data_IF_493673107240
#
_entry.id   IF_493673107240
#
_cell.length_a   1.000
_cell.length_b   1.000
_cell.length_c   1.000
_cell.angle_alpha   90.00
_cell.angle_beta   90.00
_cell.angle_gamma   90.00
#
_symmetry.space_group_name_H-M   'P 1'
#
loop_
_entity.id
_entity.type
_entity.pdbx_description
1 polymer ?
#
# COMPACT_ATOMS: atom_id res chain seq x y z
N UNK A 1 56.72 18.48 36.88
CA UNK A 1 55.56 19.81 36.54
C UNK A 1 54.39 18.64 35.70
N UNK A 2 53.10 18.51 36.06
CA UNK A 2 52.04 18.14 35.44
C UNK A 2 51.59 17.78 34.13
N UNK A 3 51.01 16.94 33.36
CA UNK A 3 50.14 16.89 32.62
C UNK A 3 49.22 15.31 32.76
N UNK A 4 48.43 14.96 33.72
CA UNK A 4 47.37 13.97 33.15
C UNK A 4 46.33 14.22 32.72
N UNK A 5 46.47 13.04 31.71
CA UNK A 5 45.21 12.46 30.73
C UNK A 5 44.99 11.11 30.94
N UNK A 6 43.93 11.19 31.20
CA UNK A 6 43.38 9.80 31.20
C UNK A 6 42.71 9.93 29.87
N UNK A 7 42.59 9.31 28.68
CA UNK A 7 41.36 9.30 27.59
C UNK A 7 40.65 7.66 27.65
N UNK A 8 39.56 7.74 28.41
CA UNK A 8 39.04 6.23 28.44
C UNK A 8 38.62 5.77 27.24
N UNK A 9 38.88 4.42 27.32
CA UNK A 9 38.32 3.56 26.08
C UNK A 9 37.17 3.60 26.25
N UNK A 10 36.06 3.71 25.20
CA UNK A 10 35.08 3.64 24.98
C UNK A 10 34.56 3.14 23.40
N UNK A 11 35.03 1.65 23.08
CA UNK A 11 34.72 1.13 22.41
C UNK A 11 32.87 1.45 21.45
N UNK A 12 33.36 2.12 20.50
CA UNK A 12 32.31 2.29 18.79
C UNK A 12 32.18 1.36 18.15
N UNK A 13 31.18 0.18 18.99
CA UNK A 13 30.41 -1.04 18.31
C UNK A 13 29.95 -0.40 17.60
N UNK A 14 29.86 -0.92 16.10
CA UNK A 14 29.12 -0.54 14.91
C UNK A 14 27.72 -1.01 15.50
N UNK A 15 26.56 -0.52 15.12
CA UNK A 15 25.60 -0.77 15.24
C UNK A 15 25.38 -0.45 13.49
N UNK A 16 25.49 -2.22 12.78
CA UNK A 16 24.64 -2.57 11.73
C UNK A 16 23.55 -3.16 11.86
N UNK A 17 22.80 -2.01 12.40
CA UNK A 17 21.26 -1.83 11.94
C UNK A 17 20.93 -2.67 11.13
N UNK A 18 20.80 -3.89 10.55
CA UNK A 18 19.98 -5.25 10.12
C UNK A 18 18.37 -4.52 10.18
N UNK A 19 18.02 -3.93 9.18
CA UNK A 19 16.78 -3.24 8.86
C UNK A 19 16.48 -4.81 8.56
N UNK A 20 15.93 -5.81 9.28
CA UNK A 20 14.99 -6.78 9.38
C UNK A 20 13.78 -6.29 8.38
N UNK A 21 13.51 -6.08 7.13
CA UNK A 21 12.33 -5.90 6.28
C UNK A 21 11.34 -6.39 6.94
N UNK A 22 10.22 -5.89 7.49
CA UNK A 22 8.87 -6.95 8.03
C UNK A 22 8.34 -7.50 7.18
N UNK A 23 7.97 -8.27 7.82
CA UNK A 23 7.31 -9.34 6.90
C UNK A 23 5.96 -8.63 6.05
N UNK A 24 5.91 -8.74 4.63
CA UNK A 24 4.66 -8.33 3.97
C UNK A 24 3.63 -8.21 4.57
N UNK A 25 2.98 -7.33 4.98
CA UNK A 25 1.45 -6.47 5.93
C UNK A 25 0.31 -6.11 5.09
N UNK A 26 -0.19 -6.51 4.81
CA UNK A 26 -1.54 -5.64 4.19
C UNK A 26 -2.48 -5.41 5.34
N UNK A 27 -3.03 -3.62 5.51
CA UNK A 27 -3.65 -3.01 5.79
C UNK A 27 -4.83 -3.80 6.03
N UNK A 28 -5.69 -4.64 7.17
CA UNK A 28 -6.68 -5.35 7.09
C UNK A 28 -7.42 -4.40 6.57
N UNK A 29 -8.44 -4.31 5.46
CA UNK A 29 -9.32 -3.41 5.68
C UNK A 29 -10.47 -3.48 6.96
N UNK A 30 -10.12 -2.45 7.74
CA UNK A 30 -11.40 -1.90 8.57
C UNK A 30 -12.63 -2.01 7.76
N UNK A 31 -13.51 -2.71 8.35
CA UNK A 31 -14.83 -3.27 7.57
C UNK A 31 -15.25 -1.35 6.89
N UNK A 32 -15.18 -1.76 5.71
CA UNK A 32 -15.28 0.01 4.65
C UNK A 32 -15.40 1.10 5.44
N UNK A 33 -14.61 1.49 6.20
CA UNK A 33 -15.00 2.88 6.60
C UNK A 33 -16.39 3.39 6.90
N UNK A 34 -16.85 4.18 7.98
CA UNK A 34 -18.60 4.13 7.76
C UNK A 34 -18.86 5.18 7.45
N UNK A 35 -17.93 5.88 6.42
CA UNK A 35 -18.30 6.99 5.41
C UNK A 35 -19.17 6.02 3.89
N UNK A 36 -19.12 6.34 2.92
CA UNK A 36 -19.85 6.52 1.58
C UNK A 36 -20.04 5.18 1.01
N UNK A 37 -18.75 4.60 0.56
CA UNK A 37 -18.80 3.16 0.12
C UNK A 37 -19.38 2.26 0.97
N UNK A 38 -20.41 1.26 0.29
CA UNK A 38 -21.56 0.03 0.69
C UNK A 38 -21.04 -0.55 0.04
N UNK A 39 -20.09 -1.35 -0.34
CA UNK A 39 -18.77 -2.53 -0.57
C UNK A 39 -19.14 -3.73 -0.34
N UNK A 40 -19.84 -4.49 -1.17
CA UNK A 40 -20.00 -6.11 -0.08
C UNK A 40 -18.86 -6.95 -0.54
N UNK A 41 -18.74 -7.89 0.43
CA UNK A 41 -17.81 -9.28 0.22
C UNK A 41 -17.63 -9.18 -1.32
N UNK A 42 -18.71 -9.75 -1.73
CA UNK A 42 -18.42 -9.97 -3.41
C UNK A 42 -18.14 -8.74 -4.56
N UNK A 43 -18.17 -7.44 -3.81
CA UNK A 43 -17.72 -6.49 -4.73
C UNK A 43 -16.36 -6.62 -4.35
N UNK A 44 -15.10 -6.72 -2.92
CA UNK A 44 -13.93 -7.39 -2.72
C UNK A 44 -13.66 -8.24 -3.33
N UNK A 45 -14.34 -9.41 -3.43
CA UNK A 45 -13.59 -10.55 -4.52
C UNK A 45 -13.45 -10.36 -5.94
N UNK A 46 -14.94 -9.45 -6.43
CA UNK A 46 -14.78 -9.08 -7.75
C UNK A 46 -13.25 -8.19 -8.35
N UNK A 47 -13.24 -7.57 -7.49
CA UNK A 47 -11.96 -5.90 -7.32
C UNK A 47 -10.56 -6.77 -7.39
N UNK A 48 -10.61 -7.79 -6.55
CA UNK A 48 -9.16 -8.53 -6.33
C UNK A 48 -9.14 -9.56 -7.41
N UNK A 49 -10.04 -9.77 -7.81
CA UNK A 49 -10.21 -11.22 -9.34
C UNK A 49 -9.55 -10.07 -10.50
N UNK A 50 -10.12 -8.62 -11.09
CA UNK A 50 -9.69 -8.00 -11.61
C UNK A 50 -7.71 -7.80 -11.35
N UNK A 51 -7.84 -6.98 -10.15
CA UNK A 51 -6.49 -6.67 -10.01
C UNK A 51 -6.02 -8.00 -10.06
N UNK A 52 -6.20 -9.12 -10.13
CA UNK A 52 -5.27 -10.29 -10.52
C UNK A 52 -4.65 -10.73 -11.77
N UNK A 53 -5.56 -9.92 -12.62
CA UNK A 53 -5.32 -9.56 -14.60
C UNK A 53 -4.09 -9.48 -14.76
N UNK A 54 -3.36 -9.63 -16.09
CA UNK A 54 -2.40 -9.06 -16.81
C UNK A 54 -2.60 -8.12 -17.15
N UNK A 55 -3.23 -6.74 -16.66
CA UNK A 55 -3.51 -5.96 -17.40
C UNK A 55 -4.17 -4.96 -16.13
N UNK A 56 -3.36 -4.58 -15.06
CA UNK A 56 -3.28 -4.15 -14.14
C UNK A 56 -3.70 -2.60 -14.32
N UNK A 57 -2.36 -2.08 -14.83
CA UNK A 57 -2.32 -0.53 -15.27
C UNK A 57 -3.91 -0.13 -15.77
N UNK A 58 -4.35 -0.39 -16.93
CA UNK A 58 -5.43 -0.37 -17.54
C UNK A 58 -6.61 -0.70 -16.21
N UNK A 59 -6.60 -1.79 -15.47
CA UNK A 59 -8.04 -2.20 -14.48
C UNK A 59 -8.10 -0.92 -13.14
N UNK A 60 -6.68 -0.20 -12.98
CA UNK A 60 -6.82 0.89 -12.06
C UNK A 60 -7.90 1.76 -12.36
N UNK A 61 -7.66 2.43 -14.01
CA UNK A 61 -8.31 3.31 -13.86
C UNK A 61 -10.02 3.08 -14.40
N UNK A 62 -10.37 2.29 -14.90
CA UNK A 62 -11.50 1.39 -14.84
C UNK A 62 -12.14 1.65 -13.38
N UNK A 63 -11.47 1.23 -12.37
CA UNK A 63 -11.97 0.65 -10.62
C UNK A 63 -12.59 2.11 -10.22
N UNK A 64 -11.38 3.18 -10.79
CA UNK A 64 -11.28 4.56 -10.09
C UNK A 64 -12.71 4.78 -10.84
N UNK A 65 -12.92 4.63 -12.14
CA UNK A 65 -13.86 5.23 -12.93
C UNK A 65 -15.47 5.41 -12.26
N UNK A 66 -15.72 3.62 -12.30
CA UNK A 66 -16.47 2.96 -11.55
C UNK A 66 -17.11 3.36 -10.66
N UNK A 67 -16.05 3.36 -9.71
CA UNK A 67 -16.44 4.01 -8.17
C UNK A 67 -16.52 5.18 -8.06
N UNK A 68 -16.03 6.24 -8.64
CA UNK A 68 -16.07 7.34 -8.74
C UNK A 68 -17.91 7.56 -9.35
N UNK A 69 -17.85 7.12 -10.13
CA UNK A 69 -19.65 7.05 -10.75
C UNK A 69 -21.06 6.57 -9.86
N UNK A 70 -20.21 5.14 -9.30
CA UNK A 70 -21.15 5.03 -7.75
C UNK A 70 -21.24 5.59 -6.80
N UNK A 71 -20.29 6.40 -6.43
CA UNK A 71 -20.30 7.31 -5.06
C UNK A 71 -19.55 8.55 -5.36
N UNK A 72 -20.05 9.47 -5.94
CA UNK A 72 -19.89 10.85 -6.43
C UNK A 72 -19.41 11.58 -4.94
N UNK A 73 -20.13 11.31 -3.94
CA UNK A 73 -19.71 11.92 -2.53
C UNK A 73 -18.30 11.48 -1.67
N UNK A 74 -18.27 10.27 -2.25
CA UNK A 74 -17.01 9.24 -1.91
C UNK A 74 -15.24 10.23 -1.87
N UNK A 75 -14.89 10.60 -0.79
CA UNK A 75 -13.48 11.28 -0.37
C UNK A 75 -12.29 10.33 -1.44
N UNK A 76 -11.35 10.93 -2.48
CA UNK A 76 -10.32 10.34 -2.79
C UNK A 76 -9.97 9.13 -2.01
N UNK A 77 -9.45 9.49 -0.66
CA UNK A 77 -8.48 9.12 0.23
C UNK A 77 -9.46 7.45 0.76
N UNK A 78 -11.09 7.79 0.86
CA UNK A 78 -11.86 6.52 1.09
C UNK A 78 -11.67 5.67 -0.35
N UNK A 79 -11.94 6.20 -1.63
CA UNK A 79 -11.85 5.77 -2.79
C UNK A 79 -10.41 4.65 -2.92
N UNK A 80 -9.44 5.62 -2.30
CA UNK A 80 -7.85 4.96 -2.72
C UNK A 80 -7.92 3.74 -1.73
N UNK A 81 -8.16 4.06 -0.37
CA UNK A 81 -8.44 2.95 0.97
C UNK A 81 -8.54 1.78 0.16
N UNK A 82 -9.83 2.19 0.19
CA UNK A 82 -11.01 0.64 -0.72
C UNK A 82 -9.92 -0.29 -1.92
N UNK A 83 -9.55 0.66 -2.74
CA UNK A 83 -8.59 -0.29 -3.83
C UNK A 83 -7.36 -0.53 -3.43
N UNK A 84 -6.37 -0.01 -2.55
CA UNK A 84 -5.39 -0.72 -1.78
C UNK A 84 -6.02 -1.94 -0.97
N UNK A 85 -6.75 -1.93 -0.03
CA UNK A 85 -7.27 -2.51 0.35
C UNK A 85 -7.93 -4.17 -0.15
N UNK A 86 -8.25 -3.95 -1.57
CA UNK A 86 -8.69 -5.11 -2.04
C UNK A 86 -7.21 -5.57 -3.08
N UNK A 87 -6.10 -4.66 -3.60
CA UNK A 87 -5.00 -5.21 -4.19
C UNK A 87 -4.24 -5.75 -3.02
N UNK A 88 -3.65 -4.98 -2.18
CA UNK A 88 -2.17 -5.68 -1.61
C UNK A 88 -3.17 -7.68 -0.88
N UNK A 89 -4.23 -7.64 -0.85
CA UNK A 89 -4.41 -9.53 -0.54
C UNK A 89 -3.81 -9.91 -1.83
N UNK A 90 -4.15 -9.42 -2.99
CA UNK A 90 -3.53 -9.97 -4.60
C UNK A 90 -2.44 -10.40 -4.14
N UNK A 91 -1.44 -8.92 -3.94
CA UNK A 91 -0.35 -9.40 -4.16
C UNK A 91 0.26 -9.73 -3.04
N UNK A 92 -0.46 -10.48 -1.92
CA UNK A 92 0.30 -10.83 -0.74
C UNK A 92 -0.20 -12.36 -1.49
N UNK A 93 -0.82 -13.32 -1.94
CA UNK A 93 -0.84 -14.03 -2.26
C UNK A 93 0.22 -14.53 -3.56
N UNK A 94 0.64 -13.68 -4.26
CA UNK A 94 1.79 -13.81 -5.54
C UNK A 94 2.51 -14.86 -4.99
N UNK A 95 3.27 -15.96 -5.27
CA UNK A 95 4.43 -16.96 -5.15
C UNK A 95 5.69 -16.00 -5.78
N UNK A 96 6.84 -16.75 -5.36
CA UNK A 96 8.10 -15.96 -6.23
C UNK A 96 8.64 -14.66 -5.96
N UNK A 97 7.63 -13.92 -4.98
CA UNK A 97 8.09 -12.66 -4.59
C UNK A 97 8.64 -12.64 -3.46
N UNK A 98 9.76 -11.70 -3.33
CA UNK A 98 9.84 -11.46 -2.30
C UNK A 98 9.09 -10.26 -1.21
N UNK A 99 8.92 -10.21 0.11
CA UNK A 99 8.40 -9.62 0.67
C UNK A 99 8.75 -7.68 0.49
N UNK A 100 10.16 -7.37 0.07
CA UNK A 100 10.27 -5.45 -0.67
C UNK A 100 9.52 -6.00 -1.73
N UNK A 101 9.58 -7.15 -2.61
CA UNK A 101 8.85 -7.33 -4.19
C UNK A 101 7.49 -6.85 -4.21
N UNK A 102 6.74 -7.06 -3.12
CA UNK A 102 5.51 -6.73 -2.49
C UNK A 102 5.23 -5.95 -2.25
N UNK A 103 5.89 -5.16 -1.54
CA UNK A 103 5.79 -3.85 -0.93
C UNK A 103 5.97 -2.59 -2.28
N UNK A 104 7.00 -3.01 -3.06
CA UNK A 104 7.26 -1.92 -4.18
C UNK A 104 5.73 -2.13 -5.21
N UNK A 105 5.46 -3.26 -5.47
CA UNK A 105 3.64 -3.55 -6.37
C UNK A 105 2.88 -2.60 -5.60
N UNK A 106 2.55 -2.91 -3.92
CA UNK A 106 1.80 -1.97 -3.56
C UNK A 106 1.64 -0.71 -3.69
N UNK A 107 3.12 0.21 -3.18
CA UNK A 107 3.38 1.29 -2.98
C UNK A 107 3.46 2.22 -4.48
N UNK A 108 3.98 1.25 -5.59
CA UNK A 108 3.12 1.26 -7.09
C UNK A 108 2.35 1.44 -7.46
N UNK A 109 1.22 0.47 -7.09
CA UNK A 109 -0.15 0.80 -7.35
C UNK A 109 -0.77 1.99 -6.81
N UNK A 110 -0.33 2.45 -5.26
CA UNK A 110 -0.91 3.39 -4.65
C UNK A 110 -0.64 4.86 -5.20
N UNK A 111 0.28 4.95 -5.68
CA UNK A 111 1.21 6.12 -6.43
C UNK A 111 0.24 6.07 -7.81
N UNK A 112 0.18 5.61 -8.84
CA UNK A 112 -0.98 5.47 -9.70
C UNK A 112 -1.98 5.48 -9.40
N UNK A 113 -2.41 4.90 -8.77
CA UNK A 113 -3.95 5.71 -7.90
C UNK A 113 -4.03 6.78 -7.81
N UNK A 114 -3.42 7.48 -6.80
CA UNK A 114 -3.54 8.94 -6.32
C UNK A 114 -3.16 9.62 -7.53
N UNK A 115 -2.51 9.64 -8.54
CA UNK A 115 -2.68 10.02 -9.86
C UNK A 115 -3.42 10.51 -11.00
N UNK A 116 -4.29 9.14 -10.73
CA UNK A 116 -5.41 8.95 -11.68
C UNK A 116 -6.69 9.51 -10.76
N UNK A 117 -6.89 9.43 -9.50
CA UNK A 117 -7.88 10.16 -8.89
C UNK A 117 -7.62 12.01 -8.79
N UNK A 118 -6.15 12.50 -8.73
CA UNK A 118 -6.07 13.88 -9.40
C UNK A 118 -6.32 14.22 -10.54
N UNK A 119 -6.28 13.89 -11.67
CA UNK A 119 -6.81 13.98 -13.01
C UNK A 119 -8.23 13.71 -13.58
N UNK A 120 -8.98 12.69 -12.92
CA UNK A 120 -10.22 12.67 -13.07
C UNK A 120 -10.96 13.54 -12.48
N UNK A 121 -10.70 14.95 -11.72
CA UNK A 121 -11.13 15.44 -11.36
C UNK A 121 -11.49 16.84 -12.33
N UNK A 122 -10.86 16.76 -13.25
CA UNK A 122 -10.58 18.09 -14.07
C UNK A 122 -12.09 17.69 -15.36
#
# INVERSE_FOLDING_TARGET
MTKKFLIGALGVAAFLWSQQAGAFECPRPEMASAGVLKETKQDDAALAHMFGSQDIENQIGIAVADLQKKYPDASDTELANYLIGGYCPVVAGMQGLTDAQKTAKVEHFAATLYELLAEQKL
#
